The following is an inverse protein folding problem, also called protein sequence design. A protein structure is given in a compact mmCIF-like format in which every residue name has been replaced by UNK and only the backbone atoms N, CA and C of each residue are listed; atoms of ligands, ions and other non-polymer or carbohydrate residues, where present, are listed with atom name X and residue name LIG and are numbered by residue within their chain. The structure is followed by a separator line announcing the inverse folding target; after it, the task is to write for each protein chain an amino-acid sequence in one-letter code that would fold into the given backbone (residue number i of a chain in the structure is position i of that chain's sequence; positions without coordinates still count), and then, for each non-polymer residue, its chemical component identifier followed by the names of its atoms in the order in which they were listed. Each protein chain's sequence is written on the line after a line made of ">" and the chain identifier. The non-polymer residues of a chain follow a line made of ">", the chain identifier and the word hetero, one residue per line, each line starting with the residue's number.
data_IF_808177002946
#
_entry.id   IF_808177002946
#
_cell.length_a   1.000
_cell.length_b   1.000
_cell.length_c   1.000
_cell.angle_alpha   90.00
_cell.angle_beta   90.00
_cell.angle_gamma   90.00
#
_symmetry.space_group_name_H-M   'P 1'
#
loop_
_entity.id
_entity.type
_entity.pdbx_description
1 polymer ?
#
# COMPACT_ATOMS: atom_id res chain seq x y z
N UNK A 1 11.09 8.04 -13.37
CA UNK A 1 9.70 8.45 -13.66
C UNK A 1 9.67 9.92 -14.75
N UNK A 2 9.99 10.96 -14.14
CA UNK A 2 10.25 12.25 -14.61
C UNK A 2 10.41 11.92 -16.02
N UNK A 3 11.37 11.65 -16.47
CA UNK A 3 12.36 11.87 -17.68
C UNK A 3 11.26 10.55 -18.79
N UNK A 4 11.02 9.57 -18.41
CA UNK A 4 10.33 8.88 -19.13
C UNK A 4 8.95 9.65 -19.89
N UNK A 5 8.57 10.02 -18.56
CA UNK A 5 7.06 11.06 -19.22
C UNK A 5 7.49 11.92 -19.86
N UNK A 6 8.90 12.77 -19.56
CA UNK A 6 8.98 14.01 -20.67
C UNK A 6 9.22 13.33 -22.14
N UNK A 7 10.00 11.82 -22.37
CA UNK A 7 10.40 11.78 -23.18
C UNK A 7 8.90 10.91 -24.23
N UNK A 8 7.64 10.85 -23.46
CA UNK A 8 6.32 10.33 -24.16
C UNK A 8 5.62 11.77 -23.88
N UNK A 9 6.43 12.89 -24.03
CA UNK A 9 5.26 14.08 -24.01
C UNK A 9 4.27 14.12 -23.52
N UNK A 10 4.52 13.70 -21.66
CA UNK A 10 3.47 13.80 -20.36
C UNK A 10 3.92 14.81 -19.57
N UNK A 11 3.23 15.38 -19.19
CA UNK A 11 3.34 16.11 -17.96
C UNK A 11 3.69 15.54 -16.73
N UNK A 12 4.38 16.01 -16.13
CA UNK A 12 4.99 15.31 -14.70
C UNK A 12 5.13 15.85 -13.81
N UNK A 13 4.77 16.50 -12.43
CA UNK A 13 5.13 17.11 -11.48
C UNK A 13 4.83 16.86 -9.84
N UNK A 14 6.30 17.32 -9.36
CA UNK A 14 5.76 16.37 -7.76
C UNK A 14 6.09 17.38 -6.49
N UNK A 15 5.52 17.42 -5.53
CA UNK A 15 6.12 17.70 -4.35
C UNK A 15 6.27 16.95 -3.37
N UNK A 16 7.83 16.90 -2.68
CA UNK A 16 8.65 16.66 -2.10
C UNK A 16 8.48 17.09 -0.58
N UNK A 17 7.42 16.30 0.49
CA UNK A 17 7.10 17.41 1.42
C UNK A 17 6.47 15.79 2.42
N UNK A 18 5.76 16.32 3.74
CA UNK A 18 4.73 15.75 4.53
C UNK A 18 3.36 16.05 4.25
N UNK A 19 2.63 15.30 3.56
CA UNK A 19 1.73 14.82 3.32
C UNK A 19 0.66 15.36 3.66
N UNK A 20 0.95 14.85 5.28
CA UNK A 20 -0.17 15.33 6.20
C UNK A 20 -0.16 16.58 6.60
N UNK A 21 0.63 17.33 6.34
CA UNK A 21 0.69 19.03 6.49
C UNK A 21 -0.61 19.55 5.91
N UNK A 22 -1.12 20.64 5.89
CA UNK A 22 -1.59 21.64 5.55
C UNK A 22 -0.91 22.00 4.48
N UNK A 23 0.81 22.44 4.60
CA UNK A 23 1.30 23.73 3.96
C UNK A 23 1.02 22.40 2.43
N UNK A 24 1.64 21.46 2.47
CA UNK A 24 1.86 20.71 1.13
C UNK A 24 0.62 20.14 0.18
N UNK A 25 -0.81 20.06 1.18
CA UNK A 25 -1.84 20.15 0.29
C UNK A 25 -2.36 21.99 -0.64
N UNK A 26 -2.28 22.54 0.64
CA UNK A 26 -1.99 24.01 -0.99
C UNK A 26 -1.09 23.82 -1.48
N UNK A 27 0.03 23.79 -1.64
CA UNK A 27 1.16 23.56 -2.77
C UNK A 27 0.91 22.55 -3.81
N UNK A 28 -0.02 21.54 -3.27
CA UNK A 28 -0.76 20.28 -4.45
C UNK A 28 -1.96 21.44 -5.20
N UNK A 29 -2.55 21.69 -4.23
CA UNK A 29 -4.28 22.73 -4.96
C UNK A 29 -3.38 23.73 -5.83
N UNK A 30 -2.02 24.70 -5.55
CA UNK A 30 -1.90 25.19 -6.45
C UNK A 30 -1.22 24.94 -7.54
N UNK A 31 -0.41 24.13 -7.25
CA UNK A 31 -0.05 22.98 -8.54
C UNK A 31 -0.74 22.32 -9.22
N UNK A 32 -2.02 22.11 -9.07
CA UNK A 32 -2.81 21.19 -9.81
C UNK A 32 -3.10 22.81 -10.96
N UNK A 33 -3.88 23.81 -9.83
CA UNK A 33 -4.17 25.03 -10.64
C UNK A 33 -3.29 25.72 -11.60
N UNK A 34 -2.42 25.83 -11.55
CA UNK A 34 -1.74 26.08 -12.25
C UNK A 34 -1.72 24.99 -13.88
N UNK A 35 -1.12 24.15 -13.54
CA UNK A 35 -0.75 22.50 -14.66
C UNK A 35 -1.57 21.94 -15.19
N UNK A 36 -2.67 21.69 -14.23
CA UNK A 36 -4.29 20.77 -15.15
C UNK A 36 -5.04 21.93 -14.92
N UNK A 37 -5.27 22.77 -14.09
CA UNK A 37 -6.77 23.27 -14.12
C UNK A 37 -7.38 22.10 -12.92
N UNK A 38 -8.04 21.17 -13.08
CA UNK A 38 -8.07 20.34 -12.37
C UNK A 38 -8.01 18.92 -12.61
N UNK A 39 -8.16 17.88 -11.63
CA UNK A 39 -8.11 16.30 -11.40
C UNK A 39 -9.07 15.81 -11.32
N UNK A 40 -9.08 14.61 -11.86
CA UNK A 40 -10.10 13.53 -12.36
C UNK A 40 -9.99 12.17 -11.63
N UNK A 41 -8.75 11.90 -11.07
CA UNK A 41 -8.30 10.78 -10.14
C UNK A 41 -7.39 11.53 -8.49
N UNK A 42 -7.58 11.21 -8.00
CA UNK A 42 -7.22 11.22 -6.60
C UNK A 42 -6.59 9.67 -6.02
N UNK A 43 -5.57 9.46 -6.26
CA UNK A 43 -4.91 8.27 -5.60
C UNK A 43 -4.08 8.49 -4.27
N UNK A 44 -4.87 7.80 -3.26
CA UNK A 44 -4.38 7.80 -2.10
C UNK A 44 -3.31 6.45 -1.44
N UNK A 45 -2.13 6.58 -1.50
CA UNK A 45 -1.50 5.27 -1.72
C UNK A 45 -0.33 5.57 -0.37
N UNK A 46 -0.90 6.08 0.56
CA UNK A 46 0.36 6.67 1.86
C UNK A 46 0.50 5.50 2.83
N UNK A 47 1.94 5.18 3.01
CA UNK A 47 2.44 3.97 4.13
C UNK A 47 3.44 4.86 4.97
N UNK A 48 3.13 5.77 5.88
CA UNK A 48 3.84 6.04 6.77
C UNK A 48 3.99 5.26 8.25
N UNK A 49 5.17 5.50 8.94
CA UNK A 49 4.92 4.54 10.24
C UNK A 49 4.07 5.54 11.55
N UNK A 50 4.23 7.00 11.12
CA UNK A 50 3.89 8.23 11.65
C UNK A 50 3.62 9.32 11.24
N UNK A 51 2.56 10.34 11.22
CA UNK A 51 1.82 11.36 11.47
C UNK A 51 1.53 12.31 12.41
N UNK A 52 1.89 13.50 11.78
CA UNK A 52 1.98 14.66 12.74
C UNK A 52 0.33 15.25 12.25
N UNK A 53 -0.62 15.71 13.20
CA UNK A 53 -1.97 15.93 12.98
C UNK A 53 -1.85 17.42 12.30
N UNK A 54 -2.25 18.06 11.52
CA UNK A 54 -2.04 19.10 10.89
C UNK A 54 -2.63 20.21 11.57
N UNK A 55 -4.21 19.95 12.36
CA UNK A 55 -4.35 21.06 13.79
C UNK A 55 -3.98 21.28 14.69
N UNK A 56 -3.68 20.01 15.25
CA UNK A 56 -3.14 19.67 16.85
C UNK A 56 -1.77 20.06 17.17
N UNK A 57 -1.07 19.22 16.02
CA UNK A 57 0.20 19.44 16.10
C UNK A 57 0.71 18.28 16.66
N UNK A 58 0.06 17.30 17.31
CA UNK A 58 0.15 15.96 17.97
C UNK A 58 1.08 15.21 16.93
N UNK A 59 1.87 14.42 17.53
CA UNK A 59 2.47 12.85 16.73
C UNK A 59 2.07 11.85 17.17
N UNK A 60 1.17 11.34 16.23
CA UNK A 60 1.02 9.86 16.35
C UNK A 60 1.98 9.21 15.65
N UNK A 61 2.13 7.82 16.12
CA UNK A 61 2.81 6.52 15.55
C UNK A 61 1.76 5.68 15.67
N UNK A 62 2.23 5.06 14.39
CA UNK A 62 1.51 3.39 14.63
C UNK A 62 2.42 2.67 14.74
N UNK A 63 1.28 1.18 15.53
CA UNK A 63 2.11 0.03 15.71
C UNK A 63 1.61 -1.10 15.12
N UNK A 64 1.97 -2.32 14.84
CA UNK A 64 1.38 -3.50 14.22
C UNK A 64 1.38 -4.32 15.87
N UNK A 65 0.25 -4.49 16.28
CA UNK A 65 0.42 -5.41 17.23
C UNK A 65 -1.31 -5.95 17.12
N UNK A 66 -1.57 -7.27 17.56
CA UNK A 66 -3.32 -7.81 18.15
C UNK A 66 -3.31 -7.15 18.76
N UNK A 67 -4.82 -7.47 18.54
CA UNK A 67 -6.05 -6.53 19.95
C UNK A 67 -6.57 -7.66 20.70
N UNK A 68 -6.59 -7.17 22.01
CA UNK A 68 -7.47 -8.25 22.66
C UNK A 68 -6.17 -8.99 23.55
N UNK A 69 -5.29 -9.91 23.28
CA UNK A 69 -4.95 -10.89 23.80
C UNK A 69 -3.57 -10.63 22.98
N UNK A 70 -1.80 -11.36 23.52
CA UNK A 70 -0.96 -11.53 22.92
C UNK A 70 -1.15 -12.61 22.29
N UNK A 71 -0.28 -12.87 21.25
CA UNK A 71 -0.12 -13.82 19.78
C UNK A 71 1.68 -13.67 19.75
N UNK A 72 1.65 -14.96 19.19
CA UNK A 72 3.38 -15.82 18.97
C UNK A 72 2.85 -16.04 17.40
N UNK A 73 4.10 -15.27 16.55
CA UNK A 73 4.39 -15.54 15.46
C UNK A 73 5.11 -16.02 14.88
N UNK A 74 5.22 -16.72 13.83
CA UNK A 74 5.83 -17.43 13.13
C UNK A 74 6.49 -16.38 12.63
N UNK A 75 7.87 -15.52 12.00
CA UNK A 75 9.00 -14.98 10.97
C UNK A 75 9.83 -15.00 10.82
N UNK A 76 10.62 -14.47 10.26
CA UNK A 76 11.83 -14.94 9.61
C UNK A 76 12.86 -13.36 10.20
N UNK A 77 13.97 -13.86 10.57
CA UNK A 77 15.39 -13.11 10.73
C UNK A 77 15.77 -12.74 9.43
N UNK A 78 15.42 -11.98 8.57
CA UNK A 78 16.25 -12.00 7.27
C UNK A 78 17.68 -11.98 7.56
N UNK A 79 18.86 -11.42 8.41
CA UNK A 79 20.09 -10.91 8.40
C UNK A 79 20.76 -12.44 8.59
N UNK A 80 19.78 -13.33 9.36
CA UNK A 80 20.40 -14.95 9.39
C UNK A 80 19.89 -16.09 8.40
N UNK A 81 18.53 -16.07 7.64
CA UNK A 81 17.64 -16.62 7.62
C UNK A 81 17.12 -17.69 8.05
N UNK A 82 16.83 -17.07 9.32
CA UNK A 82 16.35 -18.20 10.13
C UNK A 82 14.98 -17.89 10.63
N UNK A 83 14.35 -18.98 10.60
CA UNK A 83 12.75 -18.73 11.25
C UNK A 83 12.42 -19.06 12.46
N UNK A 84 12.18 -18.23 13.31
CA UNK A 84 11.81 -17.97 14.56
C UNK A 84 11.01 -17.45 15.10
N UNK A 85 10.17 -17.73 16.08
CA UNK A 85 8.83 -17.03 17.10
C UNK A 85 8.99 -15.45 17.40
N UNK A 86 8.25 -14.75 17.01
CA UNK A 86 7.72 -13.33 17.55
C UNK A 86 6.90 -13.22 18.57
N UNK A 87 6.97 -12.64 19.93
CA UNK A 87 6.42 -12.79 20.69
C UNK A 87 5.68 -11.00 20.93
N UNK A 88 4.64 -10.80 20.52
CA UNK A 88 3.58 -9.36 19.88
C UNK A 88 2.75 -9.62 21.33
N UNK A 89 2.66 -8.80 21.81
CA UNK A 89 2.08 -8.30 22.99
C UNK A 89 0.71 -7.36 22.24
N UNK A 90 -0.28 -7.96 23.13
CA UNK A 90 -1.20 -6.77 23.01
C UNK A 90 -1.42 -5.63 22.38
N UNK A 91 -1.95 -4.45 21.83
CA UNK A 91 -2.13 -3.41 21.76
C UNK A 91 -2.91 -2.83 23.01
N UNK A 92 -2.68 -1.45 23.31
CA UNK A 92 -3.45 -0.58 24.08
C UNK A 92 -4.09 0.14 23.93
N UNK A 93 -5.10 0.77 24.22
CA UNK A 93 -6.35 1.68 23.46
C UNK A 93 -5.69 2.65 22.65
N UNK A 94 -4.70 3.67 23.15
CA UNK A 94 -3.80 4.63 22.76
C UNK A 94 -2.92 3.91 21.35
N UNK A 95 -2.46 2.86 21.56
CA UNK A 95 -1.78 2.01 20.55
C UNK A 95 -2.34 2.16 19.00
N UNK A 96 -3.59 1.73 19.14
CA UNK A 96 -5.03 1.26 18.16
C UNK A 96 -5.02 2.82 17.89
N UNK A 97 -5.56 3.82 18.54
CA UNK A 97 -6.33 5.08 18.03
C UNK A 97 -5.05 5.71 17.49
N UNK A 98 -4.15 6.18 18.10
CA UNK A 98 -2.73 6.26 17.07
C UNK A 98 -2.48 5.84 16.02
N UNK A 99 -2.43 4.17 15.69
CA UNK A 99 -2.40 3.30 14.06
C UNK A 99 -3.90 3.66 13.26
N UNK A 100 -4.89 3.77 14.23
CA UNK A 100 -6.02 4.37 13.05
C UNK A 100 -5.89 5.86 12.80
N UNK A 101 -5.39 7.06 13.50
CA UNK A 101 -4.98 8.22 13.00
C UNK A 101 -3.91 8.55 12.26
N UNK A 102 -2.79 7.72 12.10
CA UNK A 102 -1.58 7.09 11.02
C UNK A 102 -2.23 6.41 9.80
N UNK A 103 -2.74 5.52 10.13
CA UNK A 103 -3.31 4.35 8.78
C UNK A 103 -4.42 4.20 8.72
N UNK A 104 -5.77 5.54 8.93
CA UNK A 104 -6.94 5.39 8.61
C UNK A 104 -7.53 6.56 7.47
N UNK A 105 -8.34 6.23 7.37
CA UNK A 105 -8.91 7.47 6.44
C UNK A 105 -8.73 9.49 6.49
N UNK A 106 -8.50 9.68 7.48
CA UNK A 106 -8.78 11.00 8.20
C UNK A 106 -7.96 11.86 7.12
N UNK A 107 -6.41 11.35 6.73
CA UNK A 107 -6.02 12.35 6.04
C UNK A 107 -6.36 12.14 4.26
N UNK A 108 -6.76 11.25 4.17
CA UNK A 108 -7.51 11.03 2.91
C UNK A 108 -8.52 11.78 2.78
N UNK A 109 -9.69 11.91 3.85
CA UNK A 109 -10.49 12.63 4.28
C UNK A 109 -10.24 14.36 3.78
N UNK A 110 -9.29 14.93 4.58
CA UNK A 110 -8.60 16.11 4.41
C UNK A 110 -8.08 16.30 3.07
N UNK A 111 -7.65 15.47 2.36
CA UNK A 111 -7.19 15.88 0.89
C UNK A 111 -8.24 16.08 -0.09
N UNK A 112 -9.79 15.35 0.12
CA UNK A 112 -10.52 15.47 -0.73
C UNK A 112 -11.40 16.41 -0.44
N UNK A 113 -11.69 16.93 0.80
CA UNK A 113 -12.08 18.31 1.40
C UNK A 113 -11.46 19.56 0.33
N UNK A 114 -10.07 19.41 0.82
CA UNK A 114 -8.82 20.38 0.78
C UNK A 114 -9.20 20.99 -0.89
N UNK A 115 -9.11 19.83 -1.59
CA UNK A 115 -9.39 19.88 -2.90
C UNK A 115 -10.27 20.20 -3.54
N UNK A 116 -11.85 20.02 -3.24
CA UNK A 116 -12.90 19.96 -3.31
C UNK A 116 -13.49 21.50 -2.99
N UNK A 117 -13.16 21.97 -2.18
CA UNK A 117 -13.24 23.24 -1.32
C UNK A 117 -12.43 24.30 -2.24
N UNK A 118 -11.26 24.13 -2.99
CA UNK A 118 -10.59 24.90 -3.49
C UNK A 118 -10.67 24.44 -5.21
N UNK A 119 -11.62 23.80 -5.68
CA UNK A 119 -12.51 24.04 -7.13
C UNK A 119 -11.39 23.30 -7.83
N UNK A 120 -10.59 22.51 -7.39
CA UNK A 120 -9.48 21.67 -8.55
C UNK A 120 -9.85 20.15 -8.10
N UNK A 121 -10.97 19.34 -7.92
CA UNK A 121 -11.96 18.15 -8.19
C UNK A 121 -12.32 18.64 -9.95
N UNK A 122 -12.56 17.78 -11.00
CA UNK A 122 -12.97 17.69 -11.90
C UNK A 122 -14.51 17.16 -11.78
N UNK A 123 -15.29 17.28 -12.69
CA UNK A 123 -16.75 16.39 -12.45
C UNK A 123 -16.77 15.23 -12.94
N UNK A 124 -17.01 14.02 -12.26
CA UNK A 124 -16.58 12.58 -12.33
C UNK A 124 -15.37 12.27 -12.23
N UNK A 125 -14.70 12.95 -10.76
CA UNK A 125 -13.93 12.94 -10.24
C UNK A 125 -13.98 11.49 -9.62
N UNK A 126 -12.67 10.46 -9.64
CA UNK A 126 -12.83 9.32 -8.64
C UNK A 126 -11.54 9.50 -8.22
N UNK A 127 -11.95 8.64 -6.58
CA UNK A 127 -10.71 8.42 -5.75
C UNK A 127 -10.76 7.42 -4.80
N UNK A 128 -9.15 6.66 -5.02
CA UNK A 128 -9.30 5.54 -4.29
C UNK A 128 -7.94 5.88 -3.29
N UNK A 129 -8.68 4.75 -2.49
CA UNK A 129 -7.33 4.60 -0.45
C UNK A 129 -6.82 2.95 -1.17
N UNK A 130 -5.52 2.67 -1.23
CA UNK A 130 -5.08 1.03 -1.40
C UNK A 130 -5.14 0.67 0.30
N UNK A 131 -5.62 -0.48 0.20
CA UNK A 131 -5.72 -1.35 1.34
C UNK A 131 -4.79 -2.75 0.84
N UNK A 132 -5.13 -3.42 2.29
CA UNK A 132 -4.97 -4.86 1.81
C UNK A 132 -5.56 -5.46 3.08
N UNK A 133 -6.25 -6.85 2.94
CA UNK A 133 -6.61 -7.20 3.68
C UNK A 133 -6.38 -8.59 4.14
N UNK A 134 -5.40 -9.35 3.29
CA UNK A 134 -5.05 -10.67 3.19
C UNK A 134 -5.86 -11.84 3.49
N UNK A 135 -5.25 -13.24 3.87
CA UNK A 135 -5.84 -14.28 4.26
C UNK A 135 -5.54 -14.52 6.26
N UNK A 136 -6.67 -15.28 6.44
CA UNK A 136 -6.31 -15.92 7.47
C UNK A 136 -5.01 -15.71 8.23
N UNK A 137 -4.34 -16.56 7.86
CA UNK A 137 -2.42 -16.76 8.37
C UNK A 137 -2.58 -15.41 8.80
N UNK A 138 -2.83 -14.24 8.07
CA UNK A 138 -2.42 -13.32 8.11
C UNK A 138 -3.12 -12.29 9.20
N UNK A 139 -4.63 -12.75 9.61
CA UNK A 139 -5.44 -11.97 10.42
C UNK A 139 -4.72 -11.26 11.97
N UNK A 140 -4.60 -12.37 12.57
CA UNK A 140 -4.31 -11.61 13.85
C UNK A 140 -3.07 -9.99 14.23
N UNK A 141 -2.42 -9.90 13.31
CA UNK A 141 -2.33 -8.60 13.01
C UNK A 141 -2.86 -7.60 12.31
N UNK A 142 -3.17 -8.25 10.53
CA UNK A 142 -3.52 -7.36 10.11
C UNK A 142 -4.93 -6.99 9.45
N UNK A 143 -5.79 -8.17 9.97
CA UNK A 143 -7.68 -7.56 10.08
C UNK A 143 -7.76 -7.47 11.28
N UNK A 144 -7.20 -8.39 12.50
CA UNK A 144 -7.77 -7.92 13.77
C UNK A 144 -6.77 -7.20 14.45
N UNK A 145 -5.75 -6.86 14.15
CA UNK A 145 -4.82 -6.65 14.90
C UNK A 145 -5.19 -4.46 14.74
N UNK A 146 -3.87 -3.69 15.48
CA UNK A 146 -4.09 -2.49 14.84
C UNK A 146 -4.19 -1.53 13.65
N UNK A 147 -3.45 -2.36 12.80
CA UNK A 147 -3.83 -2.13 11.24
C UNK A 147 -5.08 -1.87 10.82
N UNK A 148 -5.80 -3.18 10.99
CA UNK A 148 -7.29 -4.28 10.85
C UNK A 148 -8.07 -2.87 11.03
N UNK A 149 -8.10 -2.32 12.23
CA UNK A 149 -8.79 -1.28 13.10
C UNK A 149 -8.50 0.24 12.15
N UNK A 150 -7.36 0.55 11.64
CA UNK A 150 -7.02 1.41 10.56
C UNK A 150 -7.87 1.60 9.35
N UNK A 151 -7.26 0.40 8.80
CA UNK A 151 -8.57 -0.04 7.86
C UNK A 151 -10.18 0.09 7.24
N UNK A 152 -10.90 -0.68 8.65
CA UNK A 152 -11.93 -0.06 9.10
C UNK A 152 -12.35 1.46 9.02
N UNK A 153 -11.42 1.80 9.46
CA UNK A 153 -11.95 3.60 9.27
C UNK A 153 -11.43 3.74 7.83
N UNK A 154 -11.03 3.53 7.34
CA UNK A 154 -10.92 3.65 5.69
C UNK A 154 -12.54 3.88 5.16
N UNK A 155 -13.02 2.02 5.59
CA UNK A 155 -14.48 1.61 4.97
C UNK A 155 -15.39 2.69 5.44
N UNK A 156 -15.55 3.28 6.91
CA UNK A 156 -15.99 4.75 7.02
C UNK A 156 -15.88 5.78 6.43
N UNK A 157 -15.18 6.29 6.16
CA UNK A 157 -15.02 7.47 5.30
C UNK A 157 -14.84 7.41 3.91
N UNK A 158 -14.62 6.04 3.28
CA UNK A 158 -15.21 5.90 2.07
C UNK A 158 -16.65 6.50 1.37
N UNK A 159 -17.37 6.29 2.70
CA UNK A 159 -18.78 6.09 2.59
C UNK A 159 -18.95 7.67 2.10
N UNK A 160 -18.79 8.65 3.34
CA UNK A 160 -18.73 10.45 3.35
C UNK A 160 -17.96 11.16 2.21
N UNK A 161 -17.12 10.07 1.84
CA UNK A 161 -16.35 10.71 0.27
C UNK A 161 -16.70 10.45 -0.62
N UNK A 162 -17.72 9.16 -1.02
CA UNK A 162 -18.56 9.03 -2.05
C UNK A 162 -19.87 9.98 -1.94
N UNK A 163 -19.90 10.08 -1.20
CA UNK A 163 -21.77 10.71 -0.86
C UNK A 163 -21.46 12.30 -1.38
N UNK A 164 -19.97 13.01 -1.15
CA UNK A 164 -19.64 14.07 -1.28
C UNK A 164 -18.78 13.97 -2.98
N UNK A 165 -19.22 12.90 -3.33
CA UNK A 165 -18.30 13.30 -4.90
C UNK A 165 -19.94 13.19 -5.65
N UNK A 166 -20.56 12.03 -5.19
CA UNK A 166 -21.72 11.89 -6.26
C UNK A 166 -22.58 12.86 -7.21
N UNK A 167 -22.95 14.15 -6.37
CA UNK A 167 -23.39 15.04 -6.99
C UNK A 167 -22.95 15.56 -8.63
N UNK A 168 -21.57 15.23 -8.30
CA UNK A 168 -20.77 15.90 -9.58
C UNK A 168 -20.53 14.40 -10.46
N UNK A 169 -21.11 13.27 -10.51
CA UNK A 169 -20.91 12.32 -10.98
C UNK A 169 -19.62 11.39 -10.41
N UNK A 170 -18.95 11.78 -9.56
CA UNK A 170 -17.86 11.17 -8.84
C UNK A 170 -18.09 9.44 -7.91
N UNK A 171 -16.63 9.50 -7.49
CA UNK A 171 -17.04 8.32 -6.86
C UNK A 171 -15.79 7.86 -5.97
N UNK A 172 -15.86 7.39 -4.69
CA UNK A 172 -14.94 6.93 -3.90
C UNK A 172 -15.00 5.17 -3.40
N UNK A 173 -13.41 4.51 -3.61
CA UNK A 173 -13.60 3.84 -3.13
C UNK A 173 -12.00 2.97 -2.60
N UNK A 174 -12.43 2.44 -1.70
CA UNK A 174 -11.43 1.18 -0.97
C UNK A 174 -11.12 0.87 -2.11
N UNK A 175 -9.16 0.25 -2.29
CA UNK A 175 -9.32 -0.84 -3.03
C UNK A 175 -8.61 -1.88 -2.42
N UNK A 176 -8.71 -3.09 -2.59
CA UNK A 176 -8.00 -4.12 -1.93
C UNK A 176 -6.66 -5.13 -2.93
N UNK A 177 -5.92 -4.86 -2.55
CA UNK A 177 -4.80 -5.57 -2.90
C UNK A 177 -3.57 -6.03 -2.67
N UNK A 178 -3.20 -7.24 -3.36
CA UNK A 178 -2.57 -8.57 -3.19
C UNK A 178 -1.47 -7.94 -2.18
N UNK A 179 -0.91 -9.18 -1.17
CA UNK A 179 0.44 -8.72 -0.67
C UNK A 179 1.85 -8.85 -1.67
N UNK A 180 2.55 -7.71 -1.77
CA UNK A 180 3.68 -7.82 -2.65
C UNK A 180 4.63 -6.89 -2.08
N UNK A 181 6.33 -7.27 -2.65
CA UNK A 181 7.39 -7.09 -1.92
C UNK A 181 7.20 -5.20 -1.79
N UNK A 182 7.24 -4.99 -0.39
CA UNK A 182 7.76 -3.10 -0.29
C UNK A 182 8.23 -2.63 1.24
N UNK A 183 8.72 -1.31 1.26
CA UNK A 183 9.42 -1.52 2.12
C UNK A 183 8.55 -1.37 3.62
N UNK A 184 7.24 -1.39 3.27
CA UNK A 184 6.44 -1.35 4.98
C UNK A 184 5.81 -3.12 5.01
N UNK A 185 6.06 -3.62 3.73
CA UNK A 185 5.41 -5.40 4.03
C UNK A 185 6.96 -6.04 4.76
N UNK A 186 8.28 -5.25 4.27
CA UNK A 186 9.48 -6.20 4.69
C UNK A 186 9.32 -5.70 6.28
N UNK A 187 8.73 -4.82 6.86
CA UNK A 187 8.76 -4.74 8.24
C UNK A 187 8.04 -5.52 9.20
N UNK A 188 7.22 -6.29 8.69
CA UNK A 188 6.55 -7.05 9.60
C UNK A 188 7.10 -8.45 9.37
N UNK A 189 7.05 -9.47 10.46
CA UNK A 189 7.94 -10.66 10.70
C UNK A 189 7.41 -11.24 9.85
N UNK A 190 6.15 -12.12 9.98
CA UNK A 190 5.96 -12.76 9.42
C UNK A 190 5.77 -12.85 7.80
N UNK A 191 5.62 -11.90 6.96
CA UNK A 191 5.66 -10.89 5.98
C UNK A 191 6.26 -11.68 5.11
N UNK A 192 7.36 -11.90 4.76
CA UNK A 192 8.49 -12.36 4.06
C UNK A 192 8.67 -13.68 3.87
N UNK A 193 8.03 -14.52 4.90
CA UNK A 193 7.67 -16.54 4.66
C UNK A 193 6.95 -16.13 3.98
N UNK A 194 5.37 -15.50 4.26
CA UNK A 194 3.99 -15.48 3.34
C UNK A 194 4.05 -15.64 2.01
N UNK A 195 5.25 -13.99 1.63
CA UNK A 195 5.57 -13.66 0.39
C UNK A 195 6.03 -14.99 -0.67
N UNK A 196 7.29 -15.20 0.33
CA UNK A 196 7.94 -16.37 -0.32
C UNK A 196 7.09 -17.87 -0.78
N UNK A 197 6.38 -17.70 0.29
CA UNK A 197 5.74 -19.18 0.15
C UNK A 197 4.42 -18.43 -1.44
N UNK A 198 3.68 -17.75 -0.89
CA UNK A 198 2.48 -16.98 -1.96
C UNK A 198 3.13 -17.19 -3.34
N UNK A 199 4.73 -16.69 -3.46
CA UNK A 199 5.15 -16.67 -4.54
C UNK A 199 5.88 -17.71 -5.70
N UNK A 200 5.82 -18.83 -4.99
CA UNK A 200 6.57 -19.83 -5.23
C UNK A 200 4.90 -20.48 -5.19
N UNK A 201 3.79 -21.10 -4.89
CA UNK A 201 2.61 -21.20 -5.50
C UNK A 201 2.03 -20.30 -6.77
N UNK A 202 1.97 -19.09 -6.19
CA UNK A 202 1.48 -18.45 -7.65
C UNK A 202 2.13 -18.06 -9.04
N UNK A 203 3.37 -18.56 -9.17
CA UNK A 203 4.42 -18.81 -9.43
C UNK A 203 4.29 -19.89 -10.44
N UNK A 204 3.99 -20.84 -9.72
CA UNK A 204 3.45 -22.55 -10.28
C UNK A 204 2.47 -22.25 -11.49
N UNK A 205 1.25 -21.35 -10.30
CA UNK A 205 0.32 -21.25 -11.59
C UNK A 205 0.03 -20.72 -12.75
N UNK A 206 1.53 -19.80 -12.56
CA UNK A 206 1.18 -18.30 -13.90
C UNK A 206 0.79 -17.36 -13.23
N UNK A 207 0.15 -17.04 -12.13
CA UNK A 207 -0.52 -15.66 -11.62
C UNK A 207 0.42 -14.88 -10.59
N UNK A 208 1.71 -15.19 -10.57
CA UNK A 208 2.01 -14.06 -9.65
C UNK A 208 2.28 -12.48 -10.40
N UNK A 209 2.09 -11.83 -9.87
CA UNK A 209 1.42 -10.34 -10.26
C UNK A 209 2.66 -9.64 -9.10
N UNK A 210 3.25 -8.34 -9.75
CA UNK A 210 4.10 -7.30 -8.72
C UNK A 210 3.37 -6.16 -8.57
N UNK A 211 3.75 -5.34 -8.06
CA UNK A 211 2.93 -3.97 -8.11
C UNK A 211 2.30 -3.12 -9.51
N UNK A 212 3.30 -3.52 -10.53
CA UNK A 212 2.36 -2.81 -11.63
C UNK A 212 1.66 -3.80 -12.24
N UNK A 213 2.14 -4.44 -12.60
CA UNK A 213 0.45 -5.72 -13.04
C UNK A 213 -0.83 -5.59 -12.03
N UNK A 214 -0.74 -5.89 -10.80
CA UNK A 214 -1.50 -5.59 -10.53
C UNK A 214 -2.29 -4.35 -10.40
N UNK A 215 -1.55 -2.77 -10.05
CA UNK A 215 -2.19 -1.84 -10.43
C UNK A 215 -2.70 -1.29 -11.74
N UNK A 216 -1.84 -1.63 -12.91
CA UNK A 216 -2.57 -2.16 -14.03
C UNK A 216 -3.60 -2.81 -14.27
N UNK A 217 -4.08 -3.68 -13.59
CA UNK A 217 -5.71 -4.55 -13.57
C UNK A 217 -6.57 -3.75 -13.10
N UNK A 218 -6.37 -3.03 -11.29
CA UNK A 218 -7.09 -2.50 -10.99
C UNK A 218 -7.99 -1.41 -11.68
N UNK A 219 -6.77 -0.48 -12.70
CA UNK A 219 -7.19 0.80 -13.40
C UNK A 219 -8.04 0.43 -14.44
N UNK A 220 -7.84 -1.27 -15.74
CA UNK A 220 -8.19 -1.77 -16.53
C UNK A 220 -9.58 -2.77 -16.25
N UNK A 221 -9.62 -2.86 -15.35
CA UNK A 221 -10.70 -3.94 -15.01
C UNK A 221 -11.53 -3.22 -13.89
N UNK A 222 -11.45 -2.44 -13.20
CA UNK A 222 -12.08 -2.14 -12.20
C UNK A 222 -12.21 -0.53 -12.06
N UNK A 223 -11.18 0.27 -11.60
CA UNK A 223 -11.29 2.03 -11.71
C UNK A 223 -12.30 2.43 -13.00
N UNK A 224 -11.81 1.83 -13.93
CA UNK A 224 -12.34 2.62 -15.51
C UNK A 224 -12.85 1.32 -16.71
N UNK A 225 -12.54 0.04 -15.94
CA UNK A 225 -13.26 -1.11 -16.44
C UNK A 225 -14.63 -0.96 -16.59
N UNK A 226 -16.07 -1.88 -17.37
CA UNK A 226 -16.89 -1.36 -17.82
C UNK A 226 -17.82 -2.39 -16.54
N UNK A 227 -16.97 -3.40 -16.02
CA UNK A 227 -17.62 -4.17 -14.87
C UNK A 227 -16.76 -4.61 -13.78
N UNK A 228 -16.79 -3.82 -12.97
CA UNK A 228 -15.05 -3.25 -11.66
C UNK A 228 -15.82 -4.97 -10.73
N UNK A 229 -14.99 -5.06 -10.48
CA UNK A 229 -15.19 -6.56 -9.37
C UNK A 229 -15.25 -5.87 -7.91
N UNK A 230 -16.38 -5.86 -7.68
CA UNK A 230 -16.97 -5.24 -5.79
C UNK A 230 -16.73 -6.29 -5.01
N UNK A 231 -16.57 -5.90 -3.86
CA UNK A 231 -17.04 -7.14 -2.62
C UNK A 231 -18.61 -6.61 -2.08
N UNK A 232 -18.91 -7.06 -1.52
CA UNK A 232 -20.16 -6.86 -0.45
C UNK A 232 -20.08 -5.42 0.71
N UNK A 233 -18.71 -4.66 0.35
CA UNK A 233 -18.57 -3.48 1.16
C UNK A 233 -18.63 -2.12 0.05
N UNK A 234 -18.58 -2.98 -1.32
CA UNK A 234 -18.52 -1.86 -2.46
C UNK A 234 -16.79 -1.75 -2.27
N UNK A 235 -16.14 -2.18 -2.40
CA UNK A 235 -14.62 -2.03 -2.14
C UNK A 235 -13.98 -2.67 -3.88
N UNK A 236 -13.07 -1.84 -4.41
CA UNK A 236 -12.58 -3.14 -5.71
C UNK A 236 -11.53 -3.49 -5.11
N UNK A 237 -11.87 -5.10 -5.56
CA UNK A 237 -10.84 -6.26 -5.19
C UNK A 237 -9.91 -6.68 -6.77
N UNK A 238 -8.45 -6.45 -6.54
CA UNK A 238 -7.59 -6.78 -7.13
C UNK A 238 -6.53 -7.52 -6.32
N UNK A 239 -7.35 -8.45 -5.35
CA UNK A 239 -6.26 -9.30 -4.45
C UNK A 239 -6.61 -10.65 -4.81
N UNK A 240 -8.30 -10.72 -5.56
CA UNK A 240 -8.77 -12.44 -6.26
C UNK A 240 -7.80 -13.63 -6.50
N UNK A 241 -6.44 -13.03 -7.01
CA UNK A 241 -4.96 -14.03 -7.57
C UNK A 241 -4.52 -14.44 -5.96
N UNK A 242 -4.40 -14.00 -5.47
CA UNK A 242 -4.27 -14.44 -4.41
C UNK A 242 -4.91 -15.26 -3.25
N UNK A 243 -6.20 -14.72 -3.28
CA UNK A 243 -7.55 -15.50 -2.63
C UNK A 243 -7.80 -16.48 -2.99
N UNK A 244 -7.55 -16.97 -3.88
CA UNK A 244 -8.31 -18.89 -4.88
C UNK A 244 -8.26 -19.75 -3.72
N UNK A 245 -9.14 -20.12 -3.33
CA UNK A 245 -8.98 -21.05 -2.68
C UNK A 245 -7.99 -22.10 -2.74
N UNK A 246 -7.54 -22.46 -4.06
CA UNK A 246 -6.60 -23.41 -3.88
C UNK A 246 -5.32 -23.00 -3.69
N UNK A 247 -5.22 -21.66 -4.56
CA UNK A 247 -3.59 -20.86 -3.53
C UNK A 247 -3.75 -20.76 -1.92
N UNK A 248 -4.97 -20.88 -1.08
CA UNK A 248 -4.55 -20.28 -0.29
C UNK A 248 -4.81 -21.76 0.86
N UNK A 249 -5.05 -22.53 0.03
CA UNK A 249 -4.80 -23.69 0.68
C UNK A 249 -3.32 -24.27 0.74
N UNK A 250 -2.82 -24.41 -0.26
CA UNK A 250 -1.43 -24.67 -0.72
C UNK A 250 -0.30 -23.89 0.16
N UNK A 251 -0.65 -22.34 0.39
CA UNK A 251 -0.09 -21.60 1.08
C UNK A 251 0.05 -22.35 2.50
N UNK A 252 -1.50 -22.56 3.53
CA UNK A 252 -1.64 -23.04 4.49
C UNK A 252 -0.69 -24.01 5.15
N UNK A 253 -0.73 -25.35 3.68
CA UNK A 253 -0.17 -26.55 4.06
C UNK A 253 1.48 -26.42 4.16
N UNK A 254 1.74 -25.78 3.16
CA UNK A 254 3.28 -25.05 3.82
C UNK A 254 3.71 -24.42 4.56
N UNK A 255 3.18 -23.55 5.01
CA UNK A 255 3.43 -22.73 6.14
C UNK A 255 3.15 -23.57 7.66
N UNK A 256 2.67 -24.50 7.25
CA UNK A 256 2.78 -25.09 8.74
C UNK A 256 4.01 -26.26 8.54
N UNK A 257 4.93 -26.76 7.45
CA UNK A 257 5.60 -27.48 7.37
C UNK A 257 7.27 -26.53 7.17
N UNK A 258 7.19 -25.11 7.22
CA UNK A 258 7.98 -24.09 6.75
C UNK A 258 8.74 -23.86 7.70
N UNK A 259 10.46 -23.73 7.84
CA UNK A 259 11.34 -24.29 9.18
C UNK A 259 12.64 -23.71 8.60
N UNK A 260 13.59 -23.17 9.04
CA UNK A 260 14.69 -22.83 8.73
C UNK A 260 15.56 -24.10 7.56
N UNK A 261 15.47 -25.08 7.98
CA UNK A 261 15.88 -26.00 7.31
C UNK A 261 15.04 -25.92 5.56
N UNK A 262 14.05 -26.01 5.73
CA UNK A 262 13.21 -26.45 4.75
C UNK A 262 12.94 -24.66 3.97
N UNK A 263 13.43 -23.53 4.09
CA UNK A 263 13.10 -22.12 3.56
C UNK A 263 13.02 -21.82 2.29
N UNK A 264 14.44 -22.72 1.64
CA UNK A 264 14.60 -22.74 0.02
C UNK A 264 13.80 -23.53 -0.83
N UNK A 265 13.46 -24.56 -0.17
CA UNK A 265 13.06 -26.08 -0.73
C UNK A 265 11.76 -25.60 -0.94
N UNK A 266 10.63 -24.83 0.27
CA UNK A 266 9.47 -24.88 0.41
C UNK A 266 8.77 -23.69 -0.11
N UNK A 267 10.06 -22.72 -0.04
CA UNK A 267 9.44 -21.14 -0.65
C UNK A 267 9.65 -20.95 -1.55
N UNK A 268 9.24 -19.39 -2.30
CA UNK A 268 10.76 -18.95 -3.48
C UNK A 268 11.25 -17.59 -2.46
N UNK A 269 12.14 -18.20 -1.17
CA UNK A 269 12.56 -16.93 -0.74
C UNK A 269 13.59 -16.45 -1.25
N UNK A 270 14.44 -16.92 -1.94
CA UNK A 270 15.46 -16.41 -3.30
C UNK A 270 14.53 -15.41 -4.18
N UNK A 271 13.45 -15.35 -4.59
CA UNK A 271 13.01 -14.56 -5.56
C UNK A 271 11.82 -13.46 -4.56
N UNK A 272 11.73 -13.75 -2.92
CA UNK A 272 11.54 -12.36 -1.96
C UNK A 272 13.01 -11.58 -2.29
N UNK A 273 13.88 -12.48 -2.12
CA UNK A 273 15.30 -11.24 -1.97
C UNK A 273 15.49 -10.30 -3.03
N UNK A 274 15.02 -11.39 -4.29
CA UNK A 274 15.48 -10.32 -5.30
C UNK A 274 14.33 -8.94 -5.53
N UNK A 275 13.12 -9.51 -5.21
CA UNK A 275 12.17 -8.42 -5.47
C UNK A 275 12.50 -7.33 -4.18
N UNK A 276 12.35 -7.72 -3.12
CA UNK A 276 13.28 -6.46 -2.06
C UNK A 276 14.72 -5.78 -2.57
N UNK A 277 15.67 -6.21 -2.57
CA UNK A 277 17.25 -5.63 -3.60
C UNK A 277 16.28 -4.71 -5.13
N UNK A 278 15.51 -4.89 -5.47
CA UNK A 278 15.29 -4.57 -6.52
C UNK A 278 14.62 -2.66 -6.11
N UNK A 279 13.73 -2.72 -5.43
CA UNK A 279 13.34 -2.00 -4.23
C UNK A 279 14.41 -0.65 -4.16
N UNK A 280 15.42 -1.08 -4.02
CA UNK A 280 16.39 -0.16 -3.96
C UNK A 280 17.73 -0.13 -5.29
N UNK A 281 16.86 -0.76 -6.27
CA UNK A 281 17.58 -0.78 -7.47
C UNK A 281 18.78 -1.42 -7.64
N UNK A 282 18.94 -2.60 -6.87
CA UNK A 282 19.73 -3.75 -7.26
C UNK A 282 19.41 -4.88 -7.70
N UNK A 283 20.36 -5.78 -8.34
CA UNK A 283 19.95 -6.99 -9.01
C UNK A 283 19.49 -6.65 -10.40
N UNK A 284 19.30 -5.40 -11.08
CA UNK A 284 18.25 -4.97 -11.99
C UNK A 284 19.03 -5.93 -13.35
N UNK A 285 18.49 -6.53 -14.14
CA UNK A 285 18.81 -6.74 -15.38
C UNK A 285 19.61 -5.78 -16.84
N UNK A 286 20.63 -5.49 -16.96
CA UNK A 286 21.16 -4.31 -17.65
C UNK A 286 22.06 -3.47 -17.11
N UNK A 287 21.72 -3.64 -15.95
CA UNK A 287 22.86 -2.69 -14.70
C UNK A 287 24.42 -3.15 -14.58
N UNK A 288 25.16 -2.46 -14.77
CA UNK A 288 26.85 -2.86 -14.55
C UNK A 288 26.82 -2.00 -12.97
N UNK A 289 26.68 -3.23 -12.45
CA UNK A 289 26.94 -2.32 -10.97
C UNK A 289 28.24 -2.20 -10.62
N UNK A 290 29.31 -2.81 -11.50
CA UNK A 290 30.97 -1.94 -11.24
C UNK A 290 31.11 -0.72 -12.20
N UNK A 291 30.07 -0.03 -12.38
CA UNK A 291 30.27 1.34 -12.97
C UNK A 291 30.23 2.44 -11.94
N UNK A 292 30.82 3.19 -12.28
CA UNK A 292 30.92 5.06 -11.32
C UNK A 292 29.19 5.42 -11.68
N UNK A 293 29.06 5.78 -10.54
CA UNK A 293 27.57 6.57 -10.74
C UNK A 293 27.58 7.82 -10.00
N UNK A 294 27.13 9.04 -10.66
CA UNK A 294 26.81 10.23 -9.36
C UNK A 294 25.27 10.01 -8.67
N UNK A 295 25.64 9.97 -7.03
CA UNK A 295 24.11 9.92 -5.96
C UNK A 295 23.78 10.67 -6.66
N UNK A 296 24.19 12.07 -7.22
CA UNK A 296 23.20 13.70 -7.18
C UNK A 296 22.71 13.41 -8.45
N UNK A 297 21.47 13.19 -8.54
CA UNK A 297 20.66 13.16 -9.76
C UNK A 297 19.20 14.08 -9.85
N UNK A 298 19.14 15.57 -10.31
CA UNK A 298 18.13 16.05 -10.51
C UNK A 298 17.00 15.93 -10.82
N UNK A 299 15.86 16.22 -10.31
CA UNK A 299 14.10 16.14 -10.66
C UNK A 299 13.88 16.95 -11.38
N UNK A 300 13.95 17.11 -12.77
CA UNK A 300 12.87 18.24 -13.17
C UNK A 300 11.56 17.94 -12.93
N UNK A 301 10.37 19.03 -12.74
CA UNK A 301 9.70 18.95 -12.30
C UNK A 301 9.22 18.69 -10.94
N UNK A 302 10.50 18.46 -9.95
CA UNK A 302 10.52 18.92 -8.82
C UNK A 302 9.66 20.29 -8.44
N UNK A 303 8.54 20.48 -7.74
CA UNK A 303 8.08 21.89 -7.59
C UNK A 303 8.58 22.34 -6.22
N UNK A 304 9.50 23.24 -5.84
CA UNK A 304 10.34 23.33 -4.37
C UNK A 304 8.67 24.53 -3.75
N UNK A 305 8.70 24.45 -2.78
CA UNK A 305 8.09 25.14 -1.21
C UNK A 305 7.61 26.71 -1.72
#
# INVERSE_FOLDING_TARGET
>A
FHAEAEAAGLGAWSINGDAFSSELKDQAIAAIREHLGSVDLVVYSLAAPRRKHPVTGELHASTLKPIGKDTTQKGINTDKGEIQDFHLEAATQEEIDNTVAVMGGEDWQFWIEALDEAGVLADGCKTTAYTYIGEQITWDIYWHGTIGAAKKDLDRRVLALRERLAPRGGDARVSVLKAVVTQASAAIPAMPIYLAILFRVMKARGTHEGCIEQIYRLFSESLYGDEPFLDDEGRLRADRLELDPAVQAEVAELWERIDSDSLDELSDFSGYRQEFLRLFGFEVPGVDYDAEVDPVQPIRGLLEP
#
